data_IF_025358929712
#
_entry.id   IF_025358929712
#
_cell.length_a   1.000
_cell.length_b   1.000
_cell.length_c   1.000
_cell.angle_alpha   90.00
_cell.angle_beta   90.00
_cell.angle_gamma   90.00
#
_symmetry.space_group_name_H-M   'P 1'
#
loop_
_entity.id
_entity.type
_entity.pdbx_description
1 polymer ?
#
# COMPACT_ATOMS: atom_id res chain seq x y z
N UNK A 1 -6.10 17.97 -36.34
CA UNK A 1 -4.99 17.82 -35.70
C UNK A 1 -4.20 16.95 -36.09
N UNK A 2 -2.56 17.39 -36.80
CA UNK A 2 -1.90 16.90 -37.04
C UNK A 2 -0.75 16.72 -36.06
N UNK A 3 -0.66 15.07 -35.70
CA UNK A 3 0.06 14.73 -34.87
C UNK A 3 1.65 14.75 -35.37
N UNK A 4 2.29 15.21 -34.43
CA UNK A 4 3.73 15.89 -35.11
C UNK A 4 4.73 14.31 -35.07
N UNK A 5 5.76 14.64 -36.54
CA UNK A 5 6.31 13.07 -36.55
C UNK A 5 7.34 13.13 -35.30
N UNK A 6 8.04 11.63 -34.66
CA UNK A 6 8.70 11.70 -33.76
C UNK A 6 10.22 11.96 -34.60
N UNK A 7 11.15 12.21 -34.10
CA UNK A 7 12.20 12.71 -34.80
C UNK A 7 13.59 11.82 -34.67
N UNK A 8 13.12 10.32 -33.44
CA UNK A 8 14.05 9.69 -33.31
C UNK A 8 13.44 8.22 -32.51
N UNK A 9 14.48 7.32 -32.90
CA UNK A 9 14.31 6.00 -32.16
C UNK A 9 13.74 5.40 -30.78
N UNK A 10 14.27 6.39 -30.17
CA UNK A 10 14.22 6.68 -28.80
C UNK A 10 12.26 7.01 -28.34
N UNK A 11 12.20 8.22 -29.54
CA UNK A 11 10.71 8.82 -29.31
C UNK A 11 9.36 8.26 -29.68
N UNK A 12 9.89 7.10 -30.62
CA UNK A 12 8.58 5.71 -30.75
C UNK A 12 8.25 4.86 -30.18
N UNK A 13 9.50 5.12 -29.04
CA UNK A 13 9.35 3.44 -28.29
C UNK A 13 7.86 4.17 -27.08
N UNK A 14 7.31 5.06 -26.46
CA UNK A 14 6.60 5.47 -25.93
C UNK A 14 5.34 5.55 -27.36
N UNK A 15 5.48 6.23 -28.02
CA UNK A 15 4.43 6.12 -28.90
C UNK A 15 4.36 4.56 -29.39
N UNK A 16 4.62 3.71 -29.80
CA UNK A 16 4.83 2.11 -29.96
C UNK A 16 3.62 1.52 -28.72
N UNK A 17 4.28 1.72 -27.49
CA UNK A 17 3.48 1.30 -26.20
C UNK A 17 2.10 1.47 -26.73
N UNK A 18 1.51 3.28 -26.58
CA UNK A 18 1.04 3.81 -26.31
C UNK A 18 -0.23 2.97 -27.46
N UNK A 19 0.09 2.84 -29.33
CA UNK A 19 -0.81 1.93 -29.79
C UNK A 19 -1.52 0.74 -29.50
N UNK A 20 0.09 0.05 -28.69
CA UNK A 20 -0.09 -1.23 -28.31
C UNK A 20 -1.43 -1.69 -27.65
N UNK A 21 -1.29 -0.44 -26.64
CA UNK A 21 -2.34 -0.41 -25.33
C UNK A 21 -3.44 -0.25 -26.12
N UNK A 22 -3.55 1.12 -26.64
CA UNK A 22 -5.21 1.01 -27.93
C UNK A 22 -5.80 0.04 -28.55
N UNK A 23 -4.60 -0.84 -29.01
CA UNK A 23 -5.01 -1.74 -30.21
C UNK A 23 -5.64 -2.97 -29.11
N UNK A 24 -5.00 -3.13 -28.05
CA UNK A 24 -5.22 -3.89 -26.96
C UNK A 24 -6.94 -3.86 -26.31
N UNK A 25 -6.68 -2.60 -26.11
CA UNK A 25 -8.66 -2.31 -25.64
C UNK A 25 -9.58 -2.04 -26.76
N UNK A 26 -9.16 -2.08 -27.72
CA UNK A 26 -10.20 -2.13 -29.30
C UNK A 26 -10.24 -3.45 -29.50
N UNK A 27 -9.66 -4.50 -29.13
CA UNK A 27 -9.89 -5.82 -29.31
C UNK A 27 -10.53 -6.28 -27.88
N UNK A 28 -10.53 -5.58 -26.79
CA UNK A 28 -11.34 -6.06 -26.06
C UNK A 28 -12.78 -5.86 -26.42
N UNK A 29 -12.67 -4.40 -26.26
CA UNK A 29 -13.90 -4.00 -26.62
C UNK A 29 -14.87 -4.69 -28.14
N UNK A 30 -14.51 -4.66 -28.92
CA UNK A 30 -14.66 -5.87 -30.08
C UNK A 30 -15.15 -6.88 -29.79
N UNK A 31 -14.54 -7.94 -29.10
CA UNK A 31 -14.74 -8.91 -28.54
C UNK A 31 -15.72 -9.07 -27.43
N UNK A 32 -15.53 -8.14 -26.30
CA UNK A 32 -17.18 -8.43 -25.47
C UNK A 32 -18.43 -8.34 -26.48
N UNK A 33 -18.19 -7.01 -27.09
CA UNK A 33 -19.37 -6.82 -27.92
C UNK A 33 -19.84 -7.71 -28.89
N UNK A 34 -19.16 -8.15 -29.47
CA UNK A 34 -19.23 -9.40 -30.67
C UNK A 34 -19.77 -10.30 -29.86
N UNK A 35 -19.32 -10.87 -28.94
CA UNK A 35 -19.86 -11.91 -28.19
C UNK A 35 -21.53 -12.20 -27.84
N UNK A 36 -21.44 -10.49 -27.77
CA UNK A 36 -23.23 -10.34 -27.54
C UNK A 36 -24.02 -9.74 -28.93
N UNK A 37 -23.36 -9.96 -30.06
CA UNK A 37 -24.31 -9.90 -31.22
C UNK A 37 -24.34 -8.55 -31.54
N UNK A 38 -23.23 -7.94 -30.37
CA UNK A 38 -23.20 -6.39 -31.41
C UNK A 38 -22.23 -5.87 -32.13
N UNK A 39 -22.37 -5.64 -33.18
CA UNK A 39 -21.31 -4.76 -34.27
C UNK A 39 -21.05 -3.36 -34.06
N UNK A 40 -19.69 -3.03 -34.38
CA UNK A 40 -19.32 -1.65 -34.76
C UNK A 40 -20.25 -0.39 -35.01
N UNK A 41 -21.02 -0.66 -34.98
CA UNK A 41 -22.34 0.13 -35.70
C UNK A 41 -23.10 0.72 -34.22
N UNK A 42 -22.34 0.00 -33.00
CA UNK A 42 -22.90 0.87 -31.65
C UNK A 42 -22.11 2.14 -31.09
N UNK A 43 -20.84 2.12 -32.17
CA UNK A 43 -19.86 2.94 -31.56
C UNK A 43 -20.33 4.78 -32.04
N UNK A 44 -21.21 5.06 -33.44
CA UNK A 44 -22.13 6.06 -33.38
C UNK A 44 -22.82 6.19 -31.90
N UNK A 45 -23.54 5.47 -31.50
CA UNK A 45 -24.44 5.46 -30.52
C UNK A 45 -24.01 6.03 -29.35
N UNK A 46 -22.63 4.91 -28.70
CA UNK A 46 -21.77 5.68 -27.76
C UNK A 46 -21.18 7.08 -27.61
N UNK A 47 -21.17 7.62 -29.14
CA UNK A 47 -20.76 9.03 -29.05
C UNK A 47 -21.95 9.99 -29.15
N UNK A 48 -22.92 9.21 -29.31
CA UNK A 48 -24.67 9.98 -29.18
C UNK A 48 -24.81 9.80 -27.88
N UNK A 49 -26.35 9.08 -28.14
CA UNK A 49 -27.17 8.64 -26.64
C UNK A 49 -26.80 8.07 -26.22
N UNK A 50 -25.42 7.07 -25.96
CA UNK A 50 -25.08 6.47 -24.82
C UNK A 50 -23.55 7.21 -24.32
N UNK A 51 -23.39 7.96 -24.86
CA UNK A 51 -22.08 8.66 -24.16
C UNK A 51 -22.33 9.04 -22.72
N UNK A 52 -23.53 9.31 -22.08
CA UNK A 52 -23.33 9.90 -20.70
C UNK A 52 -23.49 8.53 -19.54
N UNK A 53 -24.14 7.40 -20.54
CA UNK A 53 -23.95 6.19 -19.82
C UNK A 53 -22.24 5.51 -19.96
N UNK A 54 -21.72 5.73 -20.95
CA UNK A 54 -19.93 5.35 -21.47
C UNK A 54 -19.22 5.94 -20.09
N UNK A 55 -19.51 7.37 -20.33
CA UNK A 55 -19.17 8.34 -19.09
C UNK A 55 -19.08 7.94 -18.02
N UNK A 56 -20.35 7.39 -17.51
CA UNK A 56 -20.69 6.97 -15.81
C UNK A 56 -19.62 5.41 -16.12
N UNK A 57 -19.72 4.75 -16.41
CA UNK A 57 -19.07 3.31 -16.14
C UNK A 57 -17.92 3.46 -16.11
N UNK A 58 -17.04 4.65 -17.48
CA UNK A 58 -15.57 4.83 -17.49
C UNK A 58 -15.41 5.48 -16.56
N UNK A 59 -16.33 6.51 -15.80
CA UNK A 59 -15.78 6.93 -14.47
C UNK A 59 -16.21 5.80 -13.41
N UNK A 60 -16.61 5.24 -13.18
CA UNK A 60 -17.03 4.10 -11.98
C UNK A 60 -15.55 3.21 -11.94
N UNK A 61 -15.02 2.61 -13.23
CA UNK A 61 -14.09 2.00 -13.27
C UNK A 61 -12.69 2.79 -13.45
N UNK A 62 -12.82 3.88 -13.10
CA UNK A 62 -11.72 4.91 -12.92
C UNK A 62 -11.62 4.97 -11.44
N UNK A 63 -12.54 5.06 -10.69
CA UNK A 63 -12.83 5.05 -9.35
C UNK A 63 -12.34 3.34 -9.11
N UNK A 64 -12.99 2.63 -9.33
CA UNK A 64 -12.36 1.36 -9.07
C UNK A 64 -10.83 0.95 -9.24
N UNK A 65 -9.82 1.67 -10.62
CA UNK A 65 -8.70 1.41 -10.33
C UNK A 65 -7.97 2.49 -9.71
N UNK A 66 -8.53 3.39 -9.17
CA UNK A 66 -7.79 4.49 -7.92
C UNK A 66 -8.06 3.71 -6.58
N UNK A 67 -8.60 2.46 -6.04
CA UNK A 67 -8.86 2.48 -5.31
C UNK A 67 -8.13 1.04 -5.26
N UNK A 68 -7.49 0.77 -6.06
CA UNK A 68 -6.67 -0.53 -6.62
C UNK A 68 -4.92 0.04 -6.34
N UNK A 69 -4.89 1.65 -6.81
CA UNK A 69 -3.70 1.93 -5.87
C UNK A 69 -3.46 2.25 -5.12
N UNK A 70 -2.41 1.60 -4.46
CA UNK A 70 -1.77 1.82 -3.25
C UNK A 70 -0.55 3.03 -3.28
N UNK A 71 -0.21 3.58 -4.26
CA UNK A 71 0.83 4.59 -3.82
C UNK A 71 0.31 6.12 -4.70
N UNK A 72 0.65 6.75 -4.48
CA UNK A 72 0.40 7.89 -5.52
C UNK A 72 1.83 8.97 -5.48
N UNK A 73 2.59 8.88 -6.13
CA UNK A 73 3.89 9.67 -6.11
C UNK A 73 3.57 11.00 -6.37
N UNK A 74 4.72 12.47 -5.76
CA UNK A 74 4.04 13.37 -5.89
C UNK A 74 5.14 13.62 -6.68
N UNK A 75 5.66 15.15 -7.37
CA UNK A 75 6.65 16.11 -8.14
C UNK A 75 8.05 16.24 -6.84
N UNK A 76 7.63 15.57 -5.73
CA UNK A 76 8.91 15.80 -4.30
C UNK A 76 8.92 14.07 -4.40
N UNK A 77 9.74 13.73 -4.34
CA UNK A 77 10.39 12.39 -3.95
C UNK A 77 10.48 11.52 -2.42
N UNK A 78 10.42 12.76 -1.44
CA UNK A 78 10.18 12.41 -0.19
C UNK A 78 8.76 12.61 0.38
N UNK A 79 7.98 12.44 -0.70
CA UNK A 79 6.26 12.76 -0.39
C UNK A 79 5.72 12.26 -1.59
N UNK A 80 4.98 11.18 -0.83
CA UNK A 80 3.75 10.36 -1.59
C UNK A 80 2.44 10.18 -0.63
N UNK A 81 1.38 10.13 -1.63
CA UNK A 81 -0.09 9.67 -0.98
C UNK A 81 -0.37 8.10 -0.51
N UNK A 82 -0.76 7.45 0.17
CA UNK A 82 -0.74 5.89 0.37
C UNK A 82 -2.13 5.64 0.85
N UNK A 83 -2.78 5.08 -0.02
CA UNK A 83 -4.19 4.25 0.04
C UNK A 83 -4.15 3.19 0.98
N UNK A 84 -5.22 3.64 2.17
CA UNK A 84 -5.14 2.58 3.15
C UNK A 84 -6.22 1.44 2.74
N UNK A 85 -6.66 1.70 1.77
CA UNK A 85 -7.89 0.89 1.40
C UNK A 85 -7.95 0.01 0.05
N UNK A 86 -6.45 0.11 0.17
CA UNK A 86 -5.95 -0.07 -1.48
C UNK A 86 -5.70 -1.70 -1.00
N UNK A 87 -5.86 -3.04 -1.65
CA UNK A 87 -6.29 -4.20 -1.41
C UNK A 87 -4.75 -4.56 -0.76
N UNK A 88 -5.01 -5.79 0.42
CA UNK A 88 -3.86 -5.76 1.55
C UNK A 88 -3.10 -6.79 0.83
N UNK A 89 -1.68 -6.84 0.52
CA UNK A 89 -0.74 -8.11 0.44
C UNK A 89 -1.07 -8.81 1.87
N UNK A 90 -1.45 -9.86 1.53
CA UNK A 90 -1.30 -11.18 2.16
C UNK A 90 -0.05 -11.58 2.71
N UNK A 91 0.35 -12.03 4.13
CA UNK A 91 1.67 -12.37 4.23
C UNK A 91 1.87 -13.57 4.15
N UNK A 92 0.68 -14.61 4.08
CA UNK A 92 0.78 -16.16 3.26
C UNK A 92 -0.72 -16.06 2.83
N UNK A 93 -0.45 -17.19 2.11
CA UNK A 93 -1.53 -17.90 1.54
C UNK A 93 -2.73 -18.28 1.90
N UNK A 94 -4.33 -17.73 1.93
CA UNK A 94 -5.57 -17.79 2.72
C UNK A 94 -5.39 -16.83 4.07
N UNK A 95 -4.36 -16.41 4.15
CA UNK A 95 -4.47 -14.95 5.08
C UNK A 95 -5.92 -14.27 5.10
N UNK A 96 -6.58 -14.15 6.00
CA UNK A 96 -7.94 -13.07 6.25
C UNK A 96 -7.54 -12.30 7.17
N UNK A 97 -7.69 -10.88 6.53
CA UNK A 97 -7.48 -9.95 6.87
C UNK A 97 -8.56 -9.29 8.26
N UNK A 98 -7.63 -9.15 9.80
CA UNK A 98 -8.78 -8.31 10.55
C UNK A 98 -8.03 -7.43 10.99
N UNK A 99 -9.19 -5.68 10.40
CA UNK A 99 -8.50 -4.63 10.66
C UNK A 99 -9.37 -4.66 12.19
N UNK A 100 -8.37 -3.75 12.91
CA UNK A 100 -8.62 -3.11 13.79
C UNK A 100 -10.28 -2.26 13.87
N UNK A 101 -10.72 -2.16 14.89
CA UNK A 101 -12.30 -1.24 14.94
C UNK A 101 -11.80 -0.16 14.41
N UNK A 102 -10.67 0.45 14.71
CA UNK A 102 -10.15 1.55 14.51
C UNK A 102 -8.96 1.79 13.54
N UNK A 103 -8.69 0.64 12.72
CA UNK A 103 -7.60 1.11 11.33
C UNK A 103 -8.51 2.21 10.87
N UNK A 104 -7.17 2.94 10.41
CA UNK A 104 -7.17 4.10 9.64
C UNK A 104 -7.18 3.64 8.01
N UNK A 105 -8.19 4.74 7.54
CA UNK A 105 -8.58 4.38 6.04
C UNK A 105 -8.64 5.41 5.36
N UNK A 106 -8.76 5.08 3.87
CA UNK A 106 -8.67 6.12 3.03
C UNK A 106 -7.05 6.85 2.59
N UNK A 107 -6.81 7.70 1.90
CA UNK A 107 -5.20 8.58 1.35
C UNK A 107 -4.93 9.06 2.47
N UNK A 108 -3.59 8.89 2.77
CA UNK A 108 -2.84 9.25 3.92
C UNK A 108 -1.47 10.07 3.04
N UNK A 109 -1.33 11.16 3.62
CA UNK A 109 -0.10 11.90 3.04
C UNK A 109 1.19 10.83 3.91
N UNK A 110 2.20 10.52 3.32
CA UNK A 110 3.66 10.37 3.73
C UNK A 110 4.76 11.08 3.41
N UNK A 111 5.12 11.81 4.49
CA UNK A 111 6.43 12.42 4.10
C UNK A 111 7.81 12.24 5.07
N UNK A 112 8.81 12.42 4.27
CA UNK A 112 9.97 12.00 5.14
C UNK A 112 10.80 13.63 5.20
N UNK A 113 10.92 14.11 6.09
CA UNK A 113 10.83 15.50 6.42
C UNK A 113 12.51 15.37 8.16
N UNK A 114 13.19 16.19 7.37
CA UNK A 114 14.45 16.00 8.43
C UNK A 114 14.72 14.87 8.93
N UNK A 115 14.79 13.80 8.21
CA UNK A 115 15.25 12.10 8.90
C UNK A 115 14.34 11.68 9.58
N UNK A 116 13.39 12.32 9.53
CA UNK A 116 11.75 11.84 10.25
C UNK A 116 10.30 11.11 9.13
N UNK A 117 10.07 10.31 9.55
CA UNK A 117 8.77 9.57 8.78
C UNK A 117 7.60 10.25 9.17
N UNK A 118 6.37 10.85 8.56
CA UNK A 118 5.42 11.49 8.92
C UNK A 118 3.93 10.47 8.30
N UNK A 119 3.08 10.59 8.85
CA UNK A 119 1.90 10.14 8.07
C UNK A 119 0.94 11.31 8.69
N UNK A 120 0.22 12.16 7.61
CA UNK A 120 -0.50 12.88 8.22
C UNK A 120 -0.31 14.23 8.85
N UNK A 121 1.10 14.82 8.92
CA UNK A 121 1.92 15.35 9.88
C UNK A 121 2.64 14.69 11.01
N UNK A 122 2.02 13.91 11.38
CA UNK A 122 2.40 12.84 12.91
C UNK A 122 3.64 11.80 12.68
N UNK A 123 4.56 12.00 13.88
CA UNK A 123 5.93 11.05 13.43
C UNK A 123 5.57 10.01 13.76
N UNK A 124 6.02 9.02 12.54
CA UNK A 124 5.91 7.36 12.70
C UNK A 124 7.30 7.30 14.16
N UNK A 125 6.51 6.37 15.39
CA UNK A 125 7.78 6.26 16.42
C UNK A 125 8.00 4.76 16.56
N UNK A 126 8.76 4.26 16.56
CA UNK A 126 8.69 3.02 17.12
C UNK A 126 8.47 2.81 18.36
N UNK A 127 7.42 2.41 19.02
CA UNK A 127 6.83 2.21 20.29
C UNK A 127 7.20 0.94 20.71
N UNK A 128 7.70 1.16 22.05
CA UNK A 128 7.95 -0.01 22.96
C UNK A 128 6.73 0.05 24.28
N UNK A 129 6.13 -0.86 24.45
CA UNK A 129 5.47 -0.68 25.79
C UNK A 129 6.17 -1.10 26.70
N UNK A 130 6.06 -0.67 27.74
CA UNK A 130 6.51 -0.72 29.29
C UNK A 130 6.64 -2.60 29.60
N UNK A 131 5.47 -3.27 29.30
CA UNK A 131 6.25 -4.94 29.26
C UNK A 131 6.99 -5.42 27.71
N UNK A 132 7.74 -4.52 27.32
CA UNK A 132 8.46 -4.53 26.52
C UNK A 132 10.40 -4.57 26.41
N UNK A 133 10.57 -3.44 27.53
CA UNK A 133 11.65 -2.89 27.97
C UNK A 133 12.44 -3.50 28.68
N UNK A 134 13.57 -3.32 29.12
CA UNK A 134 14.92 -3.82 29.82
C UNK A 134 15.00 -5.41 30.13
N UNK A 135 14.61 -5.70 28.69
CA UNK A 135 15.13 -7.45 28.25
C UNK A 135 13.52 -8.23 28.88
N UNK A 136 12.13 -7.27 29.20
CA UNK A 136 11.40 -8.20 29.20
C UNK A 136 10.95 -8.74 27.62
N UNK A 137 9.57 -9.32 27.76
CA UNK A 137 9.33 -9.87 27.27
C UNK A 137 7.41 -9.77 27.10
N UNK A 138 6.61 -9.57 26.33
CA UNK A 138 5.43 -10.01 26.63
C UNK A 138 4.58 -10.85 25.08
N UNK A 139 3.72 -11.15 25.70
CA UNK A 139 2.79 -12.40 24.81
C UNK A 139 2.30 -10.96 23.87
N UNK A 140 1.55 -11.45 22.44
CA UNK A 140 1.44 -10.76 21.52
C UNK A 140 -0.04 -10.40 21.74
N UNK A 141 -0.81 -11.01 22.34
CA UNK A 141 -2.50 -10.63 22.14
C UNK A 141 -2.47 -9.47 23.62
N UNK A 142 -1.66 -9.57 24.86
CA UNK A 142 -1.58 -8.75 25.65
C UNK A 142 -0.67 -7.08 25.34
N UNK A 143 0.01 -7.39 24.54
CA UNK A 143 1.01 -6.57 23.41
C UNK A 143 -0.30 -5.68 22.43
N UNK A 144 -0.90 -6.54 22.40
CA UNK A 144 -2.44 -5.52 21.44
C UNK A 144 -3.63 -4.86 22.14
N UNK A 145 -3.56 -5.35 23.30
CA UNK A 145 -4.64 -5.00 24.15
C UNK A 145 -3.85 -3.43 24.74
N UNK A 146 -2.50 -3.45 24.99
CA UNK A 146 -1.67 -2.19 25.81
C UNK A 146 -1.60 -1.36 24.45
N UNK A 147 -1.91 -1.53 23.34
CA UNK A 147 -1.66 -0.24 21.97
C UNK A 147 -2.93 -0.08 21.69
N UNK A 148 -4.11 -0.42 22.48
CA UNK A 148 -6.06 -0.23 22.17
C UNK A 148 -5.85 0.99 22.55
N UNK A 149 -6.18 2.10 21.83
CA UNK A 149 -6.02 3.68 21.71
C UNK A 149 -5.00 4.60 21.37
N UNK A 150 -4.37 3.48 21.19
CA UNK A 150 -2.64 4.42 20.34
C UNK A 150 -3.28 4.35 18.56
N UNK A 151 -2.58 5.15 17.82
CA UNK A 151 -2.72 5.37 16.61
C UNK A 151 -1.72 4.50 15.66
N UNK A 152 -2.02 2.69 15.48
CA UNK A 152 -0.85 2.22 15.55
C UNK A 152 -0.67 2.36 13.39
N UNK A 153 0.05 2.06 12.92
CA UNK A 153 0.51 2.16 11.29
C UNK A 153 -0.50 0.70 10.39
N UNK A 154 -1.02 1.47 9.54
CA UNK A 154 -1.18 0.21 9.16
C UNK A 154 -0.30 -0.44 7.50
N UNK A 155 -1.35 -1.43 7.20
CA UNK A 155 0.44 -2.58 6.47
C UNK A 155 0.27 -1.70 4.92
N UNK A 156 -0.53 -1.07 4.76
CA UNK A 156 -0.15 -0.42 3.31
C UNK A 156 0.47 0.84 3.36
N UNK A 157 1.03 0.85 4.62
CA UNK A 157 2.11 1.89 4.93
C UNK A 157 3.67 1.13 4.34
N UNK A 158 3.35 -0.37 5.37
CA UNK A 158 4.85 -0.87 5.45
C UNK A 158 4.79 -1.36 3.78
N UNK A 159 4.20 -1.35 2.73
CA UNK A 159 3.82 -2.04 1.20
C UNK A 159 4.45 -1.24 0.75
N UNK A 160 3.99 0.38 0.89
CA UNK A 160 4.79 1.81 0.39
C UNK A 160 6.16 2.03 0.99
N UNK A 161 7.11 1.87 2.03
CA UNK A 161 8.06 1.87 2.24
C UNK A 161 8.52 0.54 1.43
N UNK A 162 8.58 -0.46 1.42
CA UNK A 162 8.86 -1.36 0.79
C UNK A 162 9.39 -1.30 -0.79
N UNK A 163 8.40 -0.18 -1.54
CA UNK A 163 8.38 0.47 -2.84
C UNK A 163 9.23 1.48 -3.09
N UNK A 164 9.82 2.12 -1.85
CA UNK A 164 9.88 3.07 -2.00
C UNK A 164 11.15 3.21 -0.56
N UNK A 165 12.35 2.12 -0.80
CA UNK A 165 13.01 2.45 0.38
C UNK A 165 13.74 3.29 1.49
N UNK A 166 13.86 4.34 0.07
CA UNK A 166 14.42 5.86 0.58
C UNK A 166 13.60 6.88 1.54
N UNK A 167 12.48 6.32 1.68
CA UNK A 167 11.75 6.92 2.55
C UNK A 167 11.58 6.89 4.03
N UNK A 168 12.22 5.33 4.13
CA UNK A 168 12.77 4.64 5.70
C UNK A 168 13.75 5.55 6.28
N UNK A 169 13.62 6.13 6.86
CA UNK A 169 14.65 6.67 7.82
C UNK A 169 15.53 5.33 8.89
N UNK A 170 16.89 6.39 9.16
CA UNK A 170 18.16 5.23 10.17
C UNK A 170 17.47 4.98 11.63
N UNK A 171 16.84 6.05 11.69
CA UNK A 171 16.01 6.05 13.27
C UNK A 171 14.95 5.01 13.76
N UNK A 172 14.53 4.41 12.39
CA UNK A 172 13.33 3.50 12.08
C UNK A 172 14.39 1.68 11.45
N UNK A 173 15.52 1.94 11.62
CA UNK A 173 16.19 0.84 10.72
C UNK A 173 16.81 0.14 11.82
N UNK A 174 17.46 1.16 12.96
CA UNK A 174 18.54 0.30 14.01
C UNK A 174 18.05 0.90 15.27
N UNK A 175 18.45 0.17 16.16
CA UNK A 175 18.25 0.45 17.61
C UNK A 175 19.38 1.61 17.85
N UNK A 176 19.21 2.08 19.34
CA UNK A 176 20.26 2.69 19.62
C UNK A 176 21.68 1.96 19.91
N UNK A 177 21.69 0.75 20.27
CA UNK A 177 22.30 -0.79 20.08
C UNK A 177 23.47 -1.09 18.41
N UNK A 178 22.50 -0.40 17.51
CA UNK A 178 22.98 -0.96 16.34
C UNK A 178 22.44 -2.35 15.83
N UNK A 179 21.38 -2.67 15.92
CA UNK A 179 20.29 -3.96 16.07
C UNK A 179 19.24 -3.21 15.67
N UNK A 180 18.82 -4.54 14.64
CA UNK A 180 17.59 -4.44 13.67
C UNK A 180 16.78 -4.21 14.47
N UNK A 181 15.60 -2.95 13.72
CA UNK A 181 14.62 -3.04 14.65
C UNK A 181 13.42 -3.62 13.41
N UNK A 182 12.96 -4.68 13.87
CA UNK A 182 11.71 -5.33 12.86
C UNK A 182 10.10 -4.11 13.46
N UNK A 183 9.87 -3.61 12.94
CA UNK A 183 8.64 -2.54 12.90
C UNK A 183 7.25 -3.20 12.52
N UNK A 184 6.59 -3.45 13.27
CA UNK A 184 5.40 -4.16 13.31
C UNK A 184 4.17 -3.27 13.05
N UNK A 185 3.40 -3.57 12.14
CA UNK A 185 2.29 -2.47 11.58
C UNK A 185 0.50 -2.43 12.24
N UNK A 186 0.54 -2.93 13.80
CA UNK A 186 -0.61 -3.62 13.94
C UNK A 186 -2.22 -3.09 13.39
N UNK A 187 -2.23 -2.27 13.11
CA UNK A 187 -3.51 -1.83 12.24
C UNK A 187 -4.32 -3.09 11.43
N UNK A 188 -3.62 -3.68 11.00
CA UNK A 188 -4.48 -5.45 10.81
C UNK A 188 -3.65 -6.34 11.06
N UNK A 189 -4.47 -7.45 11.76
CA UNK A 189 -3.87 -8.59 12.11
C UNK A 189 -4.05 -9.59 10.42
N UNK A 190 -3.64 -10.59 10.93
CA UNK A 190 -3.84 -11.65 9.19
C UNK A 190 -4.09 -13.18 10.30
N UNK A 191 -5.56 -13.59 9.85
CA UNK A 191 -6.05 -15.02 10.72
C UNK A 191 -5.27 -15.58 9.60
N UNK A 192 -4.89 -16.99 9.92
CA UNK A 192 -5.01 -18.57 9.37
C UNK A 192 -6.04 -18.91 9.01
N UNK A 193 -6.01 -20.46 8.70
CA UNK A 193 -7.71 -21.31 8.90
C UNK A 193 -7.46 -21.69 10.13
N UNK A 194 -6.29 -21.96 11.09
CA UNK A 194 -6.55 -22.39 12.11
C UNK A 194 -6.68 -21.24 13.47
N UNK A 195 -6.89 -20.25 12.81
CA UNK A 195 -7.18 -18.97 14.06
C UNK A 195 -6.55 -18.20 14.15
N UNK A 196 -5.11 -18.80 14.17
CA UNK A 196 -3.76 -17.96 14.50
C UNK A 196 -3.64 -16.54 14.08
N UNK A 197 -3.71 -15.46 14.84
CA UNK A 197 -3.39 -14.65 14.43
C UNK A 197 -1.58 -13.89 14.35
N UNK A 198 -1.35 -13.31 13.16
CA UNK A 198 -0.22 -12.60 12.32
C UNK A 198 -0.53 -10.89 12.40
N UNK A 199 1.03 -10.41 12.79
CA UNK A 199 1.57 -9.49 12.50
C UNK A 199 2.36 -9.13 11.56
N UNK A 200 2.15 -8.10 10.51
CA UNK A 200 3.38 -7.36 9.48
C UNK A 200 4.03 -6.99 10.20
N UNK A 201 6.04 -7.43 9.31
CA UNK A 201 6.43 -5.72 9.97
C UNK A 201 7.24 -5.51 8.88
N UNK A 202 8.06 -4.51 8.74
CA UNK A 202 9.70 -4.36 7.88
C UNK A 202 10.96 -4.13 8.77
N UNK A 203 11.82 -4.91 8.44
CA UNK A 203 12.85 -4.33 8.78
C UNK A 203 13.81 -4.32 7.52
N UNK A 204 15.33 -3.56 7.93
CA UNK A 204 16.23 -3.36 7.19
C UNK A 204 17.55 -4.19 7.62
N UNK A 205 17.51 -5.06 6.45
CA UNK A 205 18.35 -6.12 6.39
C UNK A 205 19.21 -6.31 5.50
N UNK A 206 20.69 -6.76 5.13
CA UNK A 206 21.19 -6.49 3.88
C UNK A 206 21.24 -5.06 2.61
N UNK A 207 21.05 -4.55 3.17
CA UNK A 207 20.83 -3.08 2.40
C UNK A 207 19.48 -3.43 1.85
N UNK A 208 18.41 -3.41 1.87
CA UNK A 208 17.30 -3.62 1.81
C UNK A 208 16.44 -3.83 2.69
N UNK A 209 15.02 -2.89 2.09
CA UNK A 209 13.73 -2.79 3.30
C UNK A 209 13.22 -4.43 3.18
N UNK A 210 12.91 -5.27 3.76
CA UNK A 210 12.42 -6.52 3.69
C UNK A 210 10.92 -6.61 4.64
N UNK A 211 9.96 -7.34 4.40
CA UNK A 211 8.80 -7.59 5.14
C UNK A 211 8.79 -8.91 5.38
N UNK A 212 8.09 -9.33 6.72
CA UNK A 212 7.71 -10.78 7.09
C UNK A 212 7.28 -10.27 7.91
N UNK A 213 6.31 -11.56 8.97
CA UNK A 213 5.14 -11.62 9.45
C UNK A 213 5.54 -12.24 10.86
N UNK A 214 4.70 -12.22 12.33
CA UNK A 214 4.88 -12.77 13.26
C UNK A 214 4.17 -12.98 14.07
N UNK A 215 3.57 -14.45 14.15
CA UNK A 215 2.68 -14.95 15.13
C UNK A 215 2.36 -14.04 16.63
N UNK A 216 1.17 -13.98 17.13
CA UNK A 216 0.22 -13.42 18.28
C UNK A 216 0.63 -13.69 19.59
N UNK A 217 0.92 -15.43 19.46
CA UNK A 217 1.02 -16.20 20.69
C UNK A 217 2.34 -16.36 21.29
N UNK A 218 3.18 -15.87 20.24
CA UNK A 218 4.48 -15.56 20.70
C UNK A 218 5.06 -14.30 21.41
N UNK A 219 6.40 -14.24 21.91
CA UNK A 219 7.21 -13.30 22.81
C UNK A 219 7.52 -11.71 21.87
N UNK A 220 7.41 -10.91 22.44
CA UNK A 220 7.60 -10.09 21.90
C UNK A 220 8.61 -8.88 23.00
N UNK A 221 9.41 -8.67 22.15
CA UNK A 221 10.35 -8.06 23.31
C UNK A 221 11.03 -6.51 22.79
N UNK A 222 12.05 -6.39 22.76
CA UNK A 222 12.33 -4.68 22.24
C UNK A 222 12.94 -4.64 21.33
N UNK A 223 12.79 -5.91 20.51
CA UNK A 223 13.45 -5.52 18.93
C UNK A 223 12.31 -5.34 17.85
N UNK A 224 11.44 -5.34 18.69
CA UNK A 224 9.60 -5.69 18.04
C UNK A 224 8.63 -4.54 18.23
N UNK A 225 8.75 -3.16 18.20
CA UNK A 225 8.04 -1.90 18.59
C UNK A 225 6.87 -2.00 17.42
N UNK A 226 6.00 -1.24 17.93
CA UNK A 226 4.87 -0.45 16.86
C UNK A 226 5.42 0.74 15.98
N UNK A 227 4.91 0.45 15.59
CA UNK A 227 5.13 1.53 14.39
C UNK A 227 3.49 2.28 14.64
N UNK A 228 3.84 3.50 15.63
CA UNK A 228 3.20 4.57 16.15
C UNK A 228 2.96 5.86 15.50
N UNK A 229 1.76 6.35 15.58
CA UNK A 229 1.89 8.13 15.37
C UNK A 229 2.16 9.08 16.98
N UNK A 230 2.96 9.37 16.87
CA UNK A 230 2.66 10.55 18.30
C UNK A 230 1.94 11.20 18.36
N UNK A 231 1.34 11.34 19.43
CA UNK A 231 0.19 12.05 19.81
C UNK A 231 0.14 13.74 19.44
#
# INVERSE_FOLDING_TARGET
>A
MKVPSPKSKNEWKPLGLLMSKVQDLYTTVRDTLGGMGIGMDIIPWLAGDGKKSLVEKLKALGTEFKNTQRIRLTGNKNLIWVNLDAPLKLPFDGAEPKPDQNAPSGWVKVELKKGSLYVDGKKIVAHLDEGQKDGKVMQGHKLAEALTGKSVEHPNILDALLELPHLVPDELKKDGLGRTIYLYFWAVKFRDRDGGLYVRYGCWDGGAYRSDFRWLDGHWGGQGPAAVRAS
#
